data_IF_491535282430
#
_entry.id   IF_491535282430
#
_cell.length_a   1.000
_cell.length_b   1.000
_cell.length_c   1.000
_cell.angle_alpha   90.00
_cell.angle_beta   90.00
_cell.angle_gamma   90.00
#
_symmetry.space_group_name_H-M   'P 1'
#
loop_
_entity.id
_entity.type
_entity.pdbx_description
1 polymer ?
#
# COMPACT_ATOMS: atom_id res chain seq x y z
N UNK A 1 15.72 -0.68 45.12
CA UNK A 1 15.31 -1.64 44.32
C UNK A 1 13.85 -0.57 44.00
N UNK A 2 13.35 -0.45 44.52
CA UNK A 2 11.91 0.50 44.29
C UNK A 2 11.66 1.26 43.10
N UNK A 3 12.87 2.12 42.98
CA UNK A 3 13.19 3.41 41.95
C UNK A 3 13.06 2.97 40.69
N UNK A 4 14.00 1.89 40.56
CA UNK A 4 14.22 0.76 39.26
C UNK A 4 13.21 0.48 38.83
N UNK A 5 12.27 -0.74 39.66
CA UNK A 5 10.98 -1.27 39.22
C UNK A 5 9.88 0.19 38.64
N UNK A 6 9.43 1.63 39.37
CA UNK A 6 9.13 2.89 38.73
C UNK A 6 9.79 3.25 37.47
N UNK A 7 10.64 3.46 37.37
CA UNK A 7 11.55 3.45 36.09
C UNK A 7 11.09 2.63 34.45
N UNK A 8 11.11 1.40 35.07
CA UNK A 8 10.82 0.15 34.51
C UNK A 8 9.62 0.17 33.88
N UNK A 9 8.77 0.27 34.94
CA UNK A 9 7.35 0.54 34.91
C UNK A 9 7.10 1.64 33.70
N UNK A 10 7.34 2.95 33.95
CA UNK A 10 7.58 4.47 33.08
C UNK A 10 8.05 4.18 31.23
N UNK A 11 8.95 3.37 31.57
CA UNK A 11 9.54 2.52 30.73
C UNK A 11 8.74 2.05 29.43
N UNK A 12 8.14 0.77 29.99
CA UNK A 12 7.03 0.15 29.38
C UNK A 12 5.78 0.86 29.01
N UNK A 13 5.00 1.75 30.05
CA UNK A 13 4.16 2.63 29.48
C UNK A 13 4.10 3.52 28.66
N UNK A 14 5.45 4.01 28.55
CA UNK A 14 5.77 5.33 27.26
C UNK A 14 5.68 4.39 26.33
N UNK A 15 6.61 2.75 26.10
CA UNK A 15 6.70 2.28 25.01
C UNK A 15 4.90 1.66 24.45
N UNK A 16 4.12 1.62 25.39
CA UNK A 16 2.67 1.18 24.93
C UNK A 16 2.13 2.37 24.16
N UNK A 17 2.16 3.53 24.86
CA UNK A 17 1.83 4.60 24.05
C UNK A 17 2.09 4.99 22.80
N UNK A 18 3.38 4.59 22.44
CA UNK A 18 3.54 5.07 21.41
C UNK A 18 3.30 3.92 20.34
N UNK A 19 3.00 2.51 20.69
CA UNK A 19 2.54 1.70 20.08
C UNK A 19 0.96 1.65 19.69
N UNK A 20 0.09 2.89 20.33
CA UNK A 20 -1.12 3.34 19.86
C UNK A 20 -1.50 4.51 19.14
N UNK A 21 -0.45 5.12 19.27
CA UNK A 21 -0.19 6.31 17.61
C UNK A 21 0.19 5.80 16.55
N UNK A 22 0.67 4.97 16.01
CA UNK A 22 0.62 3.97 15.09
C UNK A 22 -0.50 4.52 14.00
N UNK A 23 -0.80 4.97 12.78
CA UNK A 23 -2.08 4.75 12.29
C UNK A 23 -2.14 3.54 11.63
N UNK A 24 -3.46 3.42 12.30
CA UNK A 24 -4.14 1.97 11.79
C UNK A 24 -3.79 1.76 10.25
N UNK A 25 -2.93 1.39 9.14
CA UNK A 25 -2.88 1.43 7.79
C UNK A 25 -3.77 0.55 7.67
N UNK A 26 -5.37 0.41 7.87
CA UNK A 26 -6.22 -0.20 7.36
C UNK A 26 -6.30 -0.11 6.05
N UNK A 27 -6.24 -1.35 5.10
CA UNK A 27 -6.28 -1.26 3.55
C UNK A 27 -7.37 -1.44 3.61
N UNK A 28 -8.23 -0.15 3.44
CA UNK A 28 -9.79 -0.17 2.84
C UNK A 28 -9.97 -0.91 1.64
N UNK A 29 -10.62 -1.62 1.10
CA UNK A 29 -11.02 -1.88 -0.14
C UNK A 29 -10.92 -0.21 -0.89
N UNK A 30 -10.33 -0.79 -2.26
CA UNK A 30 -10.09 0.63 -3.32
C UNK A 30 -11.51 1.22 -3.31
N UNK A 31 -11.13 2.65 -3.02
CA UNK A 31 -12.51 3.48 -3.66
C UNK A 31 -12.93 3.21 -5.14
N UNK A 32 -11.48 3.36 -5.82
CA UNK A 32 -11.88 2.85 -7.67
C UNK A 32 -10.36 2.07 -8.38
N UNK A 33 -11.27 1.14 -8.37
CA UNK A 33 -10.45 0.23 -10.15
C UNK A 33 -10.66 0.85 -11.28
N UNK A 34 -9.53 1.49 -12.14
CA UNK A 34 -9.56 1.51 -13.40
C UNK A 34 -8.91 -0.06 -14.13
N UNK A 35 -9.61 0.07 -15.23
CA UNK A 35 -9.00 -0.66 -16.29
C UNK A 35 -8.21 -0.12 -17.77
N UNK A 36 -6.68 -0.60 -17.10
CA UNK A 36 -6.10 0.00 -18.78
C UNK A 36 -5.73 -0.93 -19.67
N UNK A 37 -6.75 -1.11 -20.53
CA UNK A 37 -6.50 -1.60 -22.08
C UNK A 37 -4.99 -1.68 -22.38
N UNK A 38 -4.82 -2.53 -23.16
CA UNK A 38 -3.02 -2.41 -23.85
C UNK A 38 -2.76 -3.46 -25.29
N UNK A 39 -2.55 -3.19 -26.05
CA UNK A 39 -2.67 -3.79 -27.46
C UNK A 39 -1.59 -5.26 -27.33
N UNK A 40 -0.40 -4.63 -26.91
CA UNK A 40 0.66 -5.29 -27.14
C UNK A 40 0.64 -6.77 -26.00
N UNK A 41 1.20 -7.84 -25.98
CA UNK A 41 1.54 -9.12 -25.24
C UNK A 41 2.87 -8.22 -24.05
N UNK A 42 2.15 -9.09 -23.24
CA UNK A 42 2.57 -9.21 -21.92
C UNK A 42 4.32 -8.98 -21.50
N UNK A 43 5.22 -9.49 -22.10
CA UNK A 43 6.70 -9.24 -22.39
C UNK A 43 7.14 -7.92 -23.11
N UNK A 44 6.17 -7.27 -23.93
CA UNK A 44 6.39 -5.90 -24.25
C UNK A 44 6.72 -4.49 -23.29
N UNK A 45 7.79 -3.60 -23.48
CA UNK A 45 8.12 -2.92 -23.22
C UNK A 45 6.73 -1.77 -22.68
N UNK A 46 5.85 -2.00 -23.73
CA UNK A 46 4.83 -1.12 -23.19
C UNK A 46 3.70 -1.50 -21.97
N UNK A 47 3.69 -2.69 -21.93
CA UNK A 47 2.91 -3.11 -20.75
C UNK A 47 3.87 -3.45 -19.31
N UNK A 48 5.25 -3.74 -19.90
CA UNK A 48 5.60 -3.14 -18.46
C UNK A 48 5.60 -1.71 -17.65
N UNK A 49 5.76 -1.04 -18.71
CA UNK A 49 5.55 0.67 -18.38
C UNK A 49 4.04 0.69 -17.67
N UNK A 50 3.23 0.21 -18.22
CA UNK A 50 1.78 -0.04 -17.42
C UNK A 50 1.94 -0.30 -16.44
N UNK A 51 2.42 -1.43 -16.28
CA UNK A 51 2.50 -2.47 -14.62
C UNK A 51 2.85 -0.99 -13.76
N UNK A 52 4.13 -0.55 -13.85
CA UNK A 52 4.78 0.33 -13.17
C UNK A 52 3.83 1.35 -13.09
N UNK A 53 3.31 2.45 -13.85
CA UNK A 53 2.19 3.18 -13.73
C UNK A 53 1.28 2.51 -13.12
N UNK A 54 0.64 1.81 -12.86
CA UNK A 54 -0.45 1.04 -11.93
C UNK A 54 0.34 0.72 -10.41
N UNK A 55 1.36 0.15 -9.79
CA UNK A 55 2.17 0.29 -9.60
C UNK A 55 2.32 1.64 -8.33
N UNK A 56 2.92 2.35 -9.02
CA UNK A 56 3.04 4.06 -8.73
C UNK A 56 1.44 4.68 -8.15
N UNK A 57 0.73 4.09 -9.33
CA UNK A 57 -0.51 4.62 -8.66
C UNK A 57 -0.92 3.93 -7.15
N UNK A 58 -0.88 2.85 -7.16
CA UNK A 58 -1.49 2.36 -5.87
C UNK A 58 -0.49 2.80 -4.66
N UNK A 59 0.66 3.06 -4.96
CA UNK A 59 1.61 3.59 -3.69
C UNK A 59 1.26 5.19 -3.49
N UNK A 60 1.25 5.73 -4.32
CA UNK A 60 1.09 7.61 -4.07
C UNK A 60 -0.73 7.55 -3.70
N UNK A 61 -1.53 6.45 -3.91
CA UNK A 61 -3.17 6.57 -3.38
C UNK A 61 -3.02 6.05 -2.38
N UNK A 62 -2.44 5.45 -1.58
CA UNK A 62 -2.49 4.33 -0.64
C UNK A 62 -3.38 3.34 -0.91
N UNK A 63 -3.31 3.04 -1.53
CA UNK A 63 -4.00 1.90 -2.28
C UNK A 63 -5.68 2.03 -2.88
N UNK A 64 -5.89 3.46 -2.24
CA UNK A 64 -7.72 4.42 -2.51
C UNK A 64 -7.35 3.73 -4.43
N UNK A 65 -6.60 3.77 -4.84
CA UNK A 65 -6.68 3.61 -6.75
C UNK A 65 -6.01 2.71 -6.98
N UNK A 66 -6.53 1.63 -7.87
CA UNK A 66 -5.90 0.11 -8.21
C UNK A 66 -6.32 0.92 -10.10
N UNK A 67 -5.16 0.36 -10.63
CA UNK A 67 -5.00 0.05 -11.77
C UNK A 67 -4.85 -0.82 -12.63
N UNK A 68 -6.28 -1.90 -13.52
CA UNK A 68 -5.59 -3.19 -13.53
C UNK A 68 -5.27 -3.42 -15.16
N UNK A 69 -4.27 -4.02 -15.05
CA UNK A 69 -3.57 -3.79 -16.78
C UNK A 69 -4.05 -4.90 -17.37
N UNK A 70 -4.81 -4.86 -18.62
CA UNK A 70 -5.19 -5.52 -19.87
C UNK A 70 -4.49 -5.89 -21.04
N UNK A 71 -3.69 -6.85 -20.75
CA UNK A 71 -2.76 -6.51 -22.38
C UNK A 71 -3.04 -7.74 -23.59
N UNK A 72 -2.74 -7.57 -24.72
CA UNK A 72 -3.06 -8.23 -25.49
C UNK A 72 -4.44 -8.26 -26.01
N UNK A 73 -5.24 -6.92 -25.98
CA UNK A 73 -6.67 -6.54 -26.62
C UNK A 73 -7.61 -7.99 -25.68
N UNK A 74 -7.34 -8.01 -24.38
CA UNK A 74 -7.76 -8.64 -23.87
C UNK A 74 -9.70 -7.79 -23.40
N UNK A 75 -9.42 -6.92 -23.46
CA UNK A 75 -10.74 -6.02 -23.34
C UNK A 75 -11.46 -5.29 -24.39
N UNK A 76 -10.99 -5.60 -25.76
CA UNK A 76 -11.89 -5.44 -27.17
C UNK A 76 -10.65 -4.58 -27.93
#
# INVERSE_FOLDING_TARGET
>A
MQKAKKFVTLCILSALVLFLIVPNMASAAPEMTLRFAGQVPLEHTATKLMHQVADEVKEKTNGRIVVEVYPANQLG
#
